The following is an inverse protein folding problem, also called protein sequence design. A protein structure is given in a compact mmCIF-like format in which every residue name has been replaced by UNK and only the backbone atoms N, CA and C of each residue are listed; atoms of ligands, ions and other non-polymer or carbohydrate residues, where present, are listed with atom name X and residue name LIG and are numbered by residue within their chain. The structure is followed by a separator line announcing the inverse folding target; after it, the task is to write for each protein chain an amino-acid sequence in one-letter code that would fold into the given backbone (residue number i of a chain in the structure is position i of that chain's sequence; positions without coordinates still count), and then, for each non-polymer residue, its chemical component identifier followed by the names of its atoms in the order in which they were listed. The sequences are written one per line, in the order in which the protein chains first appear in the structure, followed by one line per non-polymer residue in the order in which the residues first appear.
data_IF_623552516434
#
_entry.id   IF_623552516434
#
_cell.length_a   1.000
_cell.length_b   1.000
_cell.length_c   1.000
_cell.angle_alpha   90.00
_cell.angle_beta   90.00
_cell.angle_gamma   90.00
#
_symmetry.space_group_name_H-M   'P 1'
#
loop_
_entity.id
_entity.type
_entity.pdbx_description
1 polymer ?
#
# COMPACT_ATOMS: atom_id res chain seq x y z
N UNK A 1 15.82 2.11 -7.00
CA UNK A 1 16.09 1.96 -5.77
C UNK A 1 17.71 1.42 -5.60
N UNK A 2 18.21 2.20 -4.25
CA UNK A 2 19.23 2.25 -4.38
C UNK A 2 20.39 1.67 -2.80
N UNK A 3 20.58 0.31 -3.47
CA UNK A 3 21.63 -0.27 -2.83
C UNK A 3 22.99 0.01 -2.29
N UNK A 4 23.26 0.15 -1.11
CA UNK A 4 24.50 0.28 -0.47
C UNK A 4 25.21 -0.87 0.48
N UNK A 5 26.11 -1.68 0.23
CA UNK A 5 26.69 -2.49 0.22
C UNK A 5 28.59 -2.62 0.15
N UNK A 6 28.69 -3.13 1.22
CA UNK A 6 30.51 -3.21 1.91
C UNK A 6 30.98 -4.21 0.37
N UNK A 7 32.01 -3.18 -0.57
CA UNK A 7 32.70 -4.06 -1.50
C UNK A 7 33.24 -5.47 -1.48
N UNK A 8 32.74 -6.39 -2.11
CA UNK A 8 33.94 -7.59 -1.99
C UNK A 8 35.31 -7.60 -1.98
N UNK A 9 36.19 -7.41 -1.20
CA UNK A 9 37.54 -7.26 -1.64
C UNK A 9 38.48 -6.32 -0.75
N UNK A 10 37.51 -5.57 0.23
CA UNK A 10 38.45 -4.43 0.56
C UNK A 10 37.20 -3.98 2.14
N UNK A 11 37.82 -4.45 3.08
CA UNK A 11 37.40 -4.24 4.26
C UNK A 11 36.45 -3.06 5.07
N UNK A 12 37.22 -1.95 4.21
CA UNK A 12 36.86 -0.61 4.36
C UNK A 12 35.99 0.04 3.08
N UNK A 13 35.77 -0.40 2.17
CA UNK A 13 35.56 0.37 0.86
C UNK A 13 33.68 -0.15 0.84
N UNK A 14 32.39 0.81 1.07
CA UNK A 14 31.41 0.71 0.77
C UNK A 14 31.16 0.98 -0.61
N UNK A 15 30.16 0.42 -0.87
CA UNK A 15 29.64 1.25 -2.50
C UNK A 15 28.07 1.50 -2.34
N UNK A 16 27.59 2.29 -3.14
CA UNK A 16 26.48 2.77 -3.37
C UNK A 16 26.06 2.73 -5.09
N UNK A 17 25.26 2.02 -5.09
CA UNK A 17 24.79 1.30 -6.34
C UNK A 17 23.69 1.71 -6.56
N UNK A 18 23.52 2.36 -7.80
CA UNK A 18 22.12 3.20 -8.32
C UNK A 18 22.02 1.74 -9.48
N UNK A 19 21.04 1.09 -9.37
CA UNK A 19 20.20 -0.24 -9.96
C UNK A 19 19.98 0.07 -11.59
N UNK A 20 19.09 1.38 -12.04
CA UNK A 20 19.03 2.24 -13.17
C UNK A 20 20.38 3.10 -13.57
N UNK A 21 21.06 3.67 -13.23
CA UNK A 21 22.04 4.50 -14.23
C UNK A 21 23.62 3.36 -13.82
N UNK A 22 23.78 2.41 -13.73
CA UNK A 22 24.78 1.48 -13.71
C UNK A 22 25.90 2.24 -13.03
N UNK A 23 25.59 3.47 -12.22
CA UNK A 23 26.70 4.30 -11.59
C UNK A 23 27.28 3.83 -10.16
N UNK A 24 28.31 3.75 -9.96
CA UNK A 24 28.44 3.12 -8.27
C UNK A 24 29.63 4.00 -7.50
N UNK A 25 29.11 4.31 -6.44
CA UNK A 25 30.21 5.19 -5.74
C UNK A 25 30.74 5.12 -4.55
N UNK A 26 31.85 5.24 -4.16
CA UNK A 26 32.30 4.55 -2.64
C UNK A 26 32.10 5.19 -1.80
N UNK A 27 31.92 4.84 -0.95
CA UNK A 27 31.29 6.01 0.58
C UNK A 27 32.29 5.60 1.45
N UNK A 28 32.91 6.42 2.75
CA UNK A 28 33.27 6.51 3.29
C UNK A 28 32.62 5.27 5.16
N UNK A 29 32.89 4.96 5.90
CA UNK A 29 31.76 4.39 7.03
C UNK A 29 31.19 5.44 7.75
N UNK A 30 32.20 6.57 8.09
CA UNK A 30 31.40 7.55 8.37
C UNK A 30 30.22 8.12 7.37
N UNK A 31 30.44 8.50 6.19
CA UNK A 31 29.24 8.82 5.47
C UNK A 31 28.39 7.64 5.32
N UNK A 32 28.59 6.51 5.55
CA UNK A 32 27.39 5.16 5.93
C UNK A 32 27.04 5.13 7.01
N UNK A 33 27.36 5.57 8.13
CA UNK A 33 26.68 5.50 9.71
C UNK A 33 26.23 6.95 9.65
N UNK A 34 26.15 8.54 8.87
CA UNK A 34 25.35 9.26 8.88
C UNK A 34 24.35 8.83 7.81
N UNK A 35 24.24 8.78 7.04
CA UNK A 35 23.18 8.08 6.07
C UNK A 35 21.86 6.82 7.12
N UNK A 36 22.74 6.03 8.01
CA UNK A 36 21.74 5.11 8.57
C UNK A 36 21.22 6.16 9.89
N UNK A 37 21.81 6.89 10.19
CA UNK A 37 21.53 7.99 11.55
C UNK A 37 19.96 8.89 11.38
N UNK A 38 20.40 8.97 9.89
CA UNK A 38 19.09 10.34 9.18
C UNK A 38 17.87 9.36 8.78
N UNK A 39 18.43 8.40 8.82
CA UNK A 39 16.93 7.25 8.20
C UNK A 39 16.60 6.65 9.17
N UNK A 40 16.83 6.75 10.44
CA UNK A 40 16.45 6.59 12.01
C UNK A 40 16.06 7.34 12.63
N UNK A 41 16.47 8.82 12.05
CA UNK A 41 15.53 9.77 12.62
C UNK A 41 16.77 10.28 14.22
N UNK A 42 17.67 9.87 14.45
CA UNK A 42 18.66 10.01 15.37
C UNK A 42 17.91 9.17 16.29
N UNK A 43 16.95 8.10 16.19
CA UNK A 43 16.57 7.55 17.52
C UNK A 43 16.72 5.94 17.13
N UNK A 44 17.63 5.20 16.84
CA UNK A 44 17.42 3.60 17.30
C UNK A 44 16.28 2.65 17.85
N UNK A 45 15.99 3.36 18.96
CA UNK A 45 14.89 3.08 20.03
C UNK A 45 14.10 3.23 19.20
N UNK A 46 13.45 3.61 18.83
CA UNK A 46 12.11 3.78 18.19
C UNK A 46 11.76 2.94 16.94
N UNK A 47 12.65 2.97 16.12
CA UNK A 47 12.56 1.73 15.18
C UNK A 47 13.65 0.39 15.33
N UNK A 48 13.44 0.19 16.80
CA UNK A 48 14.26 -1.30 16.88
C UNK A 48 13.24 -2.44 16.63
N UNK A 49 11.71 -2.17 16.92
CA UNK A 49 10.76 -3.52 16.13
C UNK A 49 10.96 -3.50 14.89
N UNK A 50 10.90 -2.45 14.33
CA UNK A 50 10.94 -2.73 12.20
C UNK A 50 12.47 -2.82 11.83
N UNK A 51 13.50 -2.27 12.73
CA UNK A 51 14.79 -3.00 12.28
C UNK A 51 15.19 -4.47 12.73
N UNK A 52 14.33 -4.82 13.71
CA UNK A 52 14.14 -6.78 13.70
C UNK A 52 13.53 -7.16 12.65
N UNK A 53 12.60 -6.59 12.17
CA UNK A 53 11.71 -7.32 11.18
C UNK A 53 12.46 -7.13 9.76
N UNK A 54 13.82 -6.18 9.74
CA UNK A 54 14.68 -5.87 8.74
C UNK A 54 14.80 -4.45 7.87
N UNK A 55 13.77 -3.38 8.32
CA UNK A 55 13.75 -2.46 7.55
C UNK A 55 13.47 -1.12 8.57
N UNK A 56 13.31 0.05 8.29
CA UNK A 56 13.04 1.34 8.60
C UNK A 56 12.15 2.13 7.53
N UNK A 57 11.34 2.85 7.91
CA UNK A 57 10.68 3.81 7.24
C UNK A 57 11.07 4.88 7.34
N UNK A 58 11.55 6.01 6.39
CA UNK A 58 12.07 7.28 6.66
C UNK A 58 10.85 7.92 7.32
N UNK A 59 11.00 9.57 7.64
CA UNK A 59 9.72 10.32 7.89
C UNK A 59 9.15 11.13 6.57
N UNK A 60 9.56 10.70 5.33
CA UNK A 60 9.14 10.74 3.32
C UNK A 60 8.31 9.52 3.18
N UNK A 61 8.15 7.96 3.93
CA UNK A 61 7.47 7.15 3.73
C UNK A 61 8.76 6.23 2.68
N UNK A 62 9.63 6.56 2.51
CA UNK A 62 10.59 5.74 1.59
C UNK A 62 11.09 4.87 3.03
N UNK A 63 11.33 3.18 1.81
CA UNK A 63 11.54 2.30 2.65
C UNK A 63 12.90 1.56 3.03
N UNK A 64 13.83 1.31 3.77
CA UNK A 64 15.30 1.54 4.02
C UNK A 64 15.08 -0.07 4.38
N UNK A 65 15.43 -1.48 3.69
CA UNK A 65 15.83 -2.69 4.03
C UNK A 65 17.08 -2.64 4.87
N UNK A 66 17.40 -2.98 5.79
CA UNK A 66 18.40 -3.20 6.48
C UNK A 66 19.44 -5.50 6.34
N UNK A 67 20.63 -4.62 5.80
CA UNK A 67 21.25 -6.26 6.20
C UNK A 67 22.15 -6.27 7.28
N UNK A 68 22.19 -6.81 8.36
CA UNK A 68 23.25 -7.17 9.64
C UNK A 68 23.30 -8.58 10.13
N UNK A 69 23.62 -8.35 11.43
CA UNK A 69 24.07 -9.24 12.16
C UNK A 69 22.33 -9.37 13.80
N UNK A 70 21.82 -10.68 13.70
CA UNK A 70 21.03 -10.42 14.55
C UNK A 70 21.57 -10.53 15.85
N UNK A 71 21.04 -9.98 16.68
CA UNK A 71 21.51 -10.08 18.46
C UNK A 71 20.37 -11.04 19.09
N UNK A 72 20.64 -11.93 19.82
CA UNK A 72 19.00 -12.82 20.60
C UNK A 72 19.47 -12.26 21.87
N UNK A 73 18.55 -12.26 22.78
CA UNK A 73 18.24 -12.15 23.84
C UNK A 73 17.38 -13.27 24.16
N UNK A 74 17.32 -14.17 25.15
CA UNK A 74 16.10 -15.68 25.64
C UNK A 74 15.87 -15.87 24.25
N UNK A 75 16.22 -16.50 23.15
CA UNK A 75 15.79 -16.43 22.08
C UNK A 75 15.12 -15.96 21.37
N UNK A 76 14.81 -14.37 21.40
CA UNK A 76 14.10 -13.95 20.43
C UNK A 76 15.61 -12.60 19.86
N UNK A 77 15.20 -12.35 19.14
CA UNK A 77 16.21 -11.03 18.62
C UNK A 77 15.18 -10.09 18.85
N UNK A 78 16.56 -9.55 19.58
CA UNK A 78 16.57 -8.51 20.48
C UNK A 78 16.91 -7.10 19.85
N UNK A 79 17.76 -7.21 18.62
CA UNK A 79 18.56 -6.06 17.84
C UNK A 79 19.61 -6.44 16.57
N UNK A 80 19.62 -5.49 15.75
CA UNK A 80 20.20 -5.55 14.73
C UNK A 80 22.14 -4.93 14.95
N UNK A 81 22.64 -5.76 14.52
CA UNK A 81 24.17 -5.08 14.60
C UNK A 81 24.98 -4.95 13.37
N UNK A 82 26.17 -4.77 13.38
CA UNK A 82 26.82 -5.05 12.27
C UNK A 82 26.22 -4.53 11.18
N UNK A 83 25.44 -3.21 10.70
CA UNK A 83 25.01 -3.06 9.44
C UNK A 83 25.51 -3.60 8.46
N UNK A 84 25.84 -4.13 7.45
CA UNK A 84 26.50 -4.27 6.32
C UNK A 84 26.04 -4.07 4.92
N UNK A 85 24.76 -3.66 4.24
CA UNK A 85 24.02 -3.08 3.43
C UNK A 85 23.13 -2.67 3.67
N UNK A 86 22.52 -1.03 3.45
CA UNK A 86 21.10 -0.79 3.09
C UNK A 86 20.34 -1.07 1.88
N UNK A 87 19.15 -1.16 1.48
CA UNK A 87 18.28 -0.96 0.10
C UNK A 87 17.56 -0.15 0.46
N UNK A 88 17.36 0.70 -0.35
CA UNK A 88 16.94 2.59 -0.47
C UNK A 88 16.02 2.17 -1.32
N UNK A 89 14.18 2.03 -0.72
CA UNK A 89 13.01 2.07 -1.59
C UNK A 89 12.86 3.42 -1.56
N UNK A 90 12.86 4.69 -2.67
CA UNK A 90 12.67 5.81 -2.65
C UNK A 90 10.92 6.27 -2.74
N UNK A 91 10.18 6.31 -2.33
CA UNK A 91 8.82 6.67 -2.36
C UNK A 91 8.73 8.05 -3.12
N UNK A 92 7.99 7.99 -4.15
CA UNK A 92 7.35 8.84 -5.10
C UNK A 92 5.85 9.24 -4.72
N UNK A 93 5.71 10.33 -4.79
CA UNK A 93 4.29 11.34 -4.45
C UNK A 93 3.89 11.51 -6.03
N UNK A 94 2.77 10.78 -6.49
CA UNK A 94 2.34 10.99 -7.78
C UNK A 94 0.66 11.15 -7.52
N UNK A 95 0.30 12.65 -8.00
CA UNK A 95 -0.77 13.42 -7.41
C UNK A 95 -1.62 13.40 -8.63
N UNK A 96 -3.10 12.95 -8.48
CA UNK A 96 -4.45 12.98 -9.57
C UNK A 96 -4.01 11.59 -10.54
N UNK A 97 -3.28 11.00 -10.05
CA UNK A 97 -3.49 9.54 -10.58
C UNK A 97 -4.34 8.52 -10.51
N UNK A 98 -5.20 8.99 -9.73
CA UNK A 98 -6.96 8.38 -9.29
C UNK A 98 -8.15 8.52 -9.85
N UNK A 99 -7.88 10.26 -10.56
CA UNK A 99 -8.64 10.81 -10.90
C UNK A 99 -10.12 10.40 -12.23
N UNK A 100 -9.25 9.44 -12.87
CA UNK A 100 -10.23 8.80 -14.12
C UNK A 100 -11.02 7.44 -12.98
N UNK A 101 -10.63 6.94 -12.21
CA UNK A 101 -10.98 6.27 -11.46
C UNK A 101 -12.24 6.59 -10.79
N UNK A 102 -12.00 7.99 -9.89
CA UNK A 102 -12.90 8.69 -9.24
C UNK A 102 -13.88 8.62 -10.06
N UNK A 103 -13.52 9.64 -11.09
CA UNK A 103 -14.77 10.32 -12.28
C UNK A 103 -15.64 8.81 -12.96
N UNK A 104 -15.18 7.54 -13.02
CA UNK A 104 -15.69 6.60 -13.51
C UNK A 104 -16.73 6.22 -12.06
N UNK A 105 -15.78 5.98 -11.10
CA UNK A 105 -16.95 5.05 -10.05
C UNK A 105 -17.14 5.76 -9.17
N UNK A 106 -16.75 6.97 -8.58
CA UNK A 106 -17.54 7.98 -7.67
C UNK A 106 -18.34 9.22 -7.69
N UNK A 107 -18.61 9.33 -9.36
CA UNK A 107 -19.19 10.59 -9.36
C UNK A 107 -20.96 10.89 -8.90
N UNK A 108 -21.09 10.01 -8.25
CA UNK A 108 -22.75 9.76 -7.78
C UNK A 108 -23.11 8.80 -6.58
N UNK A 109 -22.26 8.60 -5.92
CA UNK A 109 -22.09 6.80 -5.12
C UNK A 109 -20.46 7.06 -4.37
N UNK A 110 -20.40 6.74 -2.96
CA UNK A 110 -19.55 6.12 -2.46
C UNK A 110 -19.38 3.99 -2.55
N UNK A 111 -18.60 4.14 -3.40
CA UNK A 111 -18.83 2.41 -3.98
C UNK A 111 -17.82 1.88 -2.80
N UNK A 112 -17.93 0.33 -2.79
CA UNK A 112 -16.55 -0.36 -2.01
C UNK A 112 -15.90 -0.93 -3.20
N UNK A 113 -14.45 -0.26 -3.27
CA UNK A 113 -13.70 -1.44 -4.53
C UNK A 113 -12.76 -1.61 -4.20
N UNK A 114 -12.60 -3.11 -4.62
CA UNK A 114 -11.15 -3.45 -4.38
C UNK A 114 -9.92 -3.02 -5.73
N UNK A 115 -9.25 -2.46 -5.30
CA UNK A 115 -7.60 -2.22 -6.32
C UNK A 115 -7.17 -3.30 -6.52
N UNK A 116 -7.07 -4.19 -7.93
CA UNK A 116 -6.08 -5.51 -7.70
C UNK A 116 -5.06 -5.18 -8.86
N UNK A 117 -3.86 -6.16 -8.76
CA UNK A 117 -2.82 -5.93 -9.90
C UNK A 117 -1.67 -6.79 -9.13
N UNK A 118 -0.55 -7.37 -9.63
CA UNK A 118 0.82 -7.65 -9.48
C UNK A 118 1.60 -6.74 -8.52
N UNK A 119 2.81 -7.36 -8.10
CA UNK A 119 3.47 -6.17 -7.05
C UNK A 119 3.73 -5.53 -7.90
N UNK A 120 4.33 -4.07 -7.33
CA UNK A 120 4.62 -2.78 -8.18
C UNK A 120 3.70 -2.26 -9.21
N UNK A 121 2.76 -2.50 -9.23
CA UNK A 121 1.28 -2.17 -10.13
C UNK A 121 0.73 -0.34 -10.04
N UNK A 122 1.12 0.06 -8.97
CA UNK A 122 0.88 1.69 -8.48
C UNK A 122 -0.38 1.28 -7.60
N UNK A 123 -1.00 0.11 -7.18
CA UNK A 123 -1.63 0.47 -5.97
C UNK A 123 -2.23 0.60 -4.95
N UNK A 124 -0.71 0.85 -3.74
CA UNK A 124 -0.82 1.72 -3.02
C UNK A 124 -0.43 3.49 -3.20
N UNK A 125 -0.19 3.61 -4.30
CA UNK A 125 -0.49 5.29 -5.32
C UNK A 125 -1.92 5.57 -5.20
N UNK A 126 -2.54 4.62 -6.28
CA UNK A 126 -3.69 4.92 -6.94
C UNK A 126 -4.50 4.90 -5.07
N UNK A 127 -4.49 4.18 -4.27
CA UNK A 127 -5.03 4.42 -3.09
C UNK A 127 -4.38 5.45 -1.91
N UNK A 128 -3.50 5.79 -1.80
CA UNK A 128 -3.31 7.24 -1.59
C UNK A 128 -3.57 8.56 -2.23
N UNK A 129 -3.78 8.73 -3.38
CA UNK A 129 -4.18 9.49 -4.20
C UNK A 129 -5.73 9.13 -4.34
N UNK A 130 -6.68 8.47 -4.43
CA UNK A 130 -8.06 8.38 -4.03
C UNK A 130 -8.49 8.75 -2.50
N UNK A 131 -7.64 8.49 -1.18
CA UNK A 131 -7.74 8.85 -0.06
C UNK A 131 -7.60 10.08 0.10
N UNK A 132 -6.62 10.88 -0.60
CA UNK A 132 -6.05 12.53 -0.50
C UNK A 132 -7.91 13.40 -1.53
N UNK A 133 -8.12 13.06 -2.21
CA UNK A 133 -8.74 13.43 -3.43
C UNK A 133 -10.33 13.50 -2.36
N UNK A 134 -10.43 12.06 -2.07
CA UNK A 134 -11.89 12.11 -1.54
C UNK A 134 -12.28 12.55 -0.18
N UNK A 135 -11.10 12.89 0.72
CA UNK A 135 -11.07 13.48 1.96
C UNK A 135 -10.84 14.99 2.00
N UNK A 136 -10.44 14.88 0.53
CA UNK A 136 -10.15 16.89 0.86
C UNK A 136 -11.56 17.54 -0.63
N UNK A 137 -12.40 16.44 -0.70
CA UNK A 137 -13.44 17.74 -1.63
C UNK A 137 -13.54 17.53 -2.93
N UNK A 138 -13.14 15.91 -3.24
CA UNK A 138 -13.24 15.85 -4.86
C UNK A 138 -14.94 15.65 -5.36
N UNK A 139 -15.36 16.28 -6.03
CA UNK A 139 -16.71 16.28 -6.44
C UNK A 139 -17.27 17.44 -5.71
N UNK A 140 -17.10 18.56 -4.84
CA UNK A 140 -17.43 18.81 -3.93
C UNK A 140 -18.15 18.50 -2.52
N UNK A 141 -17.74 16.89 -2.15
CA UNK A 141 -18.16 16.32 -1.46
C UNK A 141 -17.13 15.73 -0.81
N UNK A 142 -16.59 15.90 1.01
CA UNK A 142 -15.86 15.53 1.91
C UNK A 142 -15.92 14.68 2.35
N UNK A 143 -15.27 13.73 1.95
CA UNK A 143 -15.29 12.01 3.12
C UNK A 143 -14.68 11.89 4.17
N UNK A 144 -15.12 11.65 5.30
CA UNK A 144 -14.56 10.94 6.57
C UNK A 144 -14.01 9.94 6.32
N UNK A 145 -12.48 9.70 6.14
CA UNK A 145 -12.40 8.55 5.86
C UNK A 145 -11.15 8.45 7.04
N UNK A 146 -10.99 6.79 7.10
CA UNK A 146 -9.70 6.23 8.09
C UNK A 146 -9.44 5.08 7.08
N UNK A 147 -8.10 5.60 7.56
CA UNK A 147 -6.79 4.81 6.67
C UNK A 147 -6.09 3.89 8.10
N UNK A 148 -5.99 2.90 7.47
CA UNK A 148 -5.68 1.52 8.31
C UNK A 148 -3.98 1.01 7.65
N UNK A 149 -3.26 1.39 8.21
CA UNK A 149 -1.66 1.81 7.19
C UNK A 149 -0.99 0.63 8.89
N UNK A 150 -0.90 -0.64 8.87
CA UNK A 150 0.22 -1.48 9.55
C UNK A 150 1.46 -1.28 9.03
N UNK A 151 1.55 -1.01 8.08
CA UNK A 151 3.41 -0.85 7.85
C UNK A 151 3.97 0.46 7.44
N UNK A 152 2.86 1.81 7.81
CA UNK A 152 3.35 3.54 7.62
C UNK A 152 3.29 3.52 6.37
N UNK A 153 2.97 2.78 5.24
CA UNK A 153 3.54 2.57 3.53
C UNK A 153 2.31 3.24 2.90
N UNK A 154 1.13 4.10 3.58
CA UNK A 154 -0.17 5.07 2.78
C UNK A 154 0.25 6.55 3.32
N UNK A 155 0.66 6.80 4.39
CA UNK A 155 0.26 7.87 5.16
C UNK A 155 1.85 8.54 5.93
N UNK A 156 2.65 7.64 5.69
CA UNK A 156 4.17 8.59 5.96
C UNK A 156 4.92 9.50 4.77
N UNK A 157 4.86 10.50 5.22
CA UNK A 157 6.05 11.29 4.68
C UNK A 157 5.00 11.94 3.11
N UNK A 158 3.35 11.52 3.34
CA UNK A 158 2.16 11.89 2.18
C UNK A 158 1.10 12.67 2.51
N UNK A 159 0.80 13.35 1.65
CA UNK A 159 -0.32 14.16 2.13
C UNK A 159 -1.76 13.17 1.28
N UNK A 160 -2.33 12.80 2.76
CA UNK A 160 -3.74 12.07 2.30
C UNK A 160 -5.05 12.53 2.78
N UNK A 161 -5.08 13.88 2.47
CA UNK A 161 -6.36 15.01 2.32
C UNK A 161 -6.15 15.16 3.94
N UNK A 162 -7.64 16.37 4.35
CA UNK A 162 -7.53 17.07 5.25
C UNK A 162 -8.96 16.34 6.33
N UNK A 163 -9.80 14.96 5.53
CA UNK A 163 -10.64 14.42 6.01
C UNK A 163 -10.24 13.32 6.92
N UNK A 164 -9.05 12.96 7.19
CA UNK A 164 -8.53 11.86 7.37
C UNK A 164 -8.39 11.67 8.36
N UNK A 165 -8.56 10.21 9.14
CA UNK A 165 -7.79 9.78 10.41
C UNK A 165 -7.01 8.45 9.85
N UNK A 166 -5.56 8.33 10.91
CA UNK A 166 -4.56 7.21 10.34
C UNK A 166 -4.57 6.57 11.65
N UNK A 167 -5.01 5.34 11.27
CA UNK A 167 -4.58 4.53 12.25
C UNK A 167 -3.67 3.41 12.01
N UNK A 168 -2.52 3.46 12.80
CA UNK A 168 -1.02 3.20 12.05
C UNK A 168 -0.44 2.04 13.17
N UNK A 169 0.50 1.04 12.74
CA UNK A 169 1.00 0.18 13.68
C UNK A 169 0.15 -1.32 14.18
N UNK A 170 -1.42 -0.45 14.23
CA UNK A 170 -2.06 -2.11 14.54
C UNK A 170 -2.48 -2.83 12.96
N UNK A 171 -2.59 -4.13 13.67
CA UNK A 171 -2.92 -5.20 12.54
C UNK A 171 -4.22 -4.80 12.01
N UNK A 172 -4.23 -5.17 11.01
CA UNK A 172 -5.45 -4.48 10.34
C UNK A 172 -7.11 -4.99 10.37
N UNK A 173 -7.14 -6.11 10.78
CA UNK A 173 -8.29 -6.22 11.63
C UNK A 173 -9.01 -5.72 12.69
N UNK A 174 -7.52 -5.52 13.72
CA UNK A 174 -7.97 -4.52 14.47
C UNK A 174 -8.08 -2.86 14.67
N UNK A 175 -7.40 -2.89 13.34
CA UNK A 175 -7.65 -1.34 13.01
C UNK A 175 -8.58 -0.77 12.81
N UNK A 176 -9.10 -1.90 11.55
CA UNK A 176 -10.74 -1.86 11.36
C UNK A 176 -11.50 -1.44 12.26
N UNK A 177 -11.77 -2.39 13.56
CA UNK A 177 -12.78 -2.59 14.34
C UNK A 177 -12.54 -1.55 15.19
N UNK A 178 -11.41 -0.63 15.28
CA UNK A 178 -11.24 0.44 16.25
C UNK A 178 -12.19 1.39 15.25
N UNK A 179 -11.26 2.03 14.16
CA UNK A 179 -12.16 2.37 13.21
C UNK A 179 -13.70 2.47 13.32
N UNK A 180 -14.05 1.98 12.84
CA UNK A 180 -15.73 1.49 12.80
C UNK A 180 -16.11 2.07 14.09
N UNK A 181 -15.78 1.61 15.70
CA UNK A 181 -15.90 1.44 16.81
C UNK A 181 -15.84 3.36 17.13
N UNK A 182 -14.90 3.83 17.03
CA UNK A 182 -14.56 4.91 17.71
C UNK A 182 -14.32 6.21 16.54
N UNK A 183 -14.17 6.17 15.41
CA UNK A 183 -13.72 6.96 14.91
C UNK A 183 -15.15 7.09 13.72
N UNK A 184 -15.99 5.86 13.38
CA UNK A 184 -17.33 6.56 12.45
C UNK A 184 -17.15 6.73 10.98
N UNK A 185 -16.11 6.37 10.63
CA UNK A 185 -15.75 6.88 9.39
C UNK A 185 -16.70 6.43 7.95
N UNK A 186 -17.08 7.46 6.78
CA UNK A 186 -17.86 6.79 5.72
C UNK A 186 -16.94 5.97 5.06
N UNK A 187 -15.97 6.10 5.22
CA UNK A 187 -14.92 5.08 4.38
C UNK A 187 -13.44 4.33 4.97
N UNK A 188 -13.31 3.42 4.74
CA UNK A 188 -12.13 3.27 5.45
C UNK A 188 -11.18 2.71 4.13
N UNK A 189 -9.87 2.91 4.09
CA UNK A 189 -8.80 2.52 3.00
C UNK A 189 -7.72 1.61 3.92
N UNK A 190 -7.80 0.39 3.25
CA UNK A 190 -6.71 -0.61 4.05
C UNK A 190 -6.13 -1.21 2.41
N UNK A 191 -4.37 -1.29 2.89
CA UNK A 191 -3.56 -1.89 1.40
C UNK A 191 -3.56 -3.46 2.25
N UNK A 192 -3.48 -3.92 1.01
CA UNK A 192 -2.69 -5.27 0.83
C UNK A 192 -3.26 -6.15 1.93
N UNK A 193 -4.87 -6.62 1.39
CA UNK A 193 -5.48 -7.89 2.69
C UNK A 193 -5.10 -8.85 1.74
N UNK A 194 -4.78 -9.97 3.31
CA UNK A 194 -3.89 -11.23 3.20
C UNK A 194 -4.86 -11.95 4.05
N UNK A 195 -5.57 -12.37 5.06
CA UNK A 195 -5.98 -13.19 5.22
C UNK A 195 -7.32 -12.87 5.88
N UNK A 196 -7.93 -14.12 6.19
CA UNK A 196 -9.12 -14.20 6.39
C UNK A 196 -10.06 -13.15 7.85
N UNK A 197 -9.16 -13.17 8.90
CA UNK A 197 -9.45 -12.16 10.04
C UNK A 197 -9.64 -10.80 9.25
N UNK A 198 -9.33 -10.29 8.18
CA UNK A 198 -9.00 -9.24 8.25
C UNK A 198 -10.27 -8.77 7.04
N UNK A 199 -10.65 -10.32 6.53
CA UNK A 199 -12.02 -10.14 5.73
C UNK A 199 -13.46 -10.14 6.70
N UNK A 200 -13.16 -10.61 7.91
CA UNK A 200 -13.93 -10.87 9.20
C UNK A 200 -14.44 -9.32 9.33
N UNK A 201 -13.07 -8.70 9.80
CA UNK A 201 -13.38 -7.02 10.27
C UNK A 201 -14.06 -6.18 9.20
N UNK A 202 -13.64 -6.44 7.85
CA UNK A 202 -14.29 -5.64 6.69
C UNK A 202 -15.92 -5.80 7.14
N UNK A 203 -16.28 -6.99 6.91
CA UNK A 203 -18.03 -7.44 7.42
C UNK A 203 -18.55 -7.06 8.24
N UNK A 204 -17.96 -6.69 9.40
CA UNK A 204 -17.79 -6.12 10.45
C UNK A 204 -18.04 -4.52 10.38
N UNK A 205 -17.26 -4.01 9.62
CA UNK A 205 -17.66 -2.77 8.55
C UNK A 205 -18.60 -2.16 7.77
N UNK A 206 -19.20 -3.35 7.50
CA UNK A 206 -20.15 -3.41 6.23
C UNK A 206 -21.96 -3.35 6.92
N UNK A 207 -21.62 -3.94 8.13
CA UNK A 207 -22.68 -4.10 9.14
C UNK A 207 -22.79 -2.36 9.84
N UNK A 208 -21.78 -1.65 9.69
CA UNK A 208 -22.03 -0.77 10.48
C UNK A 208 -22.09 0.74 9.51
N UNK A 209 -22.50 -0.22 8.31
CA UNK A 209 -22.77 1.04 7.20
C UNK A 209 -21.41 1.86 6.59
N UNK A 210 -20.23 1.47 6.77
CA UNK A 210 -19.11 1.51 6.56
C UNK A 210 -18.85 1.27 5.20
N UNK A 211 -18.36 1.96 3.93
CA UNK A 211 -17.20 1.51 2.81
C UNK A 211 -15.96 0.91 2.81
N UNK A 212 -15.75 0.65 2.00
CA UNK A 212 -14.37 -0.19 1.82
C UNK A 212 -13.11 0.84 0.51
N UNK A 213 -12.17 0.94 0.49
CA UNK A 213 -11.46 0.93 -0.80
C UNK A 213 -10.17 0.02 -0.13
N UNK A 214 -10.11 -0.91 -0.76
CA UNK A 214 -8.85 -2.11 -0.40
C UNK A 214 -7.63 -2.42 -1.57
N UNK A 215 -6.44 -3.18 -1.15
CA UNK A 215 -5.95 -3.75 -2.14
C UNK A 215 -5.89 -5.27 -2.01
N UNK A 216 -5.60 -5.78 -3.50
CA UNK A 216 -5.13 -7.14 -3.33
C UNK A 216 -3.99 -7.22 -4.10
N UNK A 217 -3.43 -8.49 -3.80
CA UNK A 217 -2.23 -9.01 -4.66
C UNK A 217 -2.79 -10.23 -6.03
N UNK A 218 -3.26 -9.55 -6.78
CA UNK A 218 -3.41 -10.31 -8.25
C UNK A 218 -2.47 -10.57 -9.38
N UNK A 219 -1.54 -11.50 -9.94
CA UNK A 219 -0.96 -11.27 -10.95
C UNK A 219 -1.58 -11.43 -12.32
N UNK A 220 -3.11 -11.77 -12.24
CA UNK A 220 -3.68 -11.12 -13.60
C UNK A 220 -5.29 -11.53 -12.95
N UNK A 221 -6.05 -11.07 -14.04
CA UNK A 221 -8.24 -11.18 -13.39
C UNK A 221 -8.22 -12.76 -13.77
N UNK A 222 -7.58 -13.60 -14.70
CA UNK A 222 -7.92 -14.83 -14.19
C UNK A 222 -7.61 -15.76 -13.12
N UNK A 223 -6.64 -14.99 -12.10
CA UNK A 223 -6.28 -15.50 -10.72
C UNK A 223 -7.93 -15.04 -9.84
N UNK A 224 -8.38 -13.94 -10.43
CA UNK A 224 -9.30 -13.66 -9.31
C UNK A 224 -10.26 -14.76 -8.77
N UNK A 225 -10.39 -15.84 -9.28
CA UNK A 225 -12.09 -17.28 -9.22
C UNK A 225 -10.41 -18.02 -8.35
N UNK A 226 -9.53 -17.95 -8.36
CA UNK A 226 -8.26 -18.92 -7.27
C UNK A 226 -8.13 -18.28 -6.31
N UNK A 227 -7.78 -17.16 -5.92
CA UNK A 227 -8.05 -16.09 -5.04
C UNK A 227 -8.98 -16.29 -3.53
N UNK A 228 -8.48 -16.80 -2.80
CA UNK A 228 -9.64 -17.29 -1.74
C UNK A 228 -9.92 -16.18 -0.97
N UNK A 229 -8.88 -14.76 -0.77
CA UNK A 229 -9.34 -13.94 -0.23
C UNK A 229 -10.04 -12.85 -1.07
N UNK A 230 -9.76 -12.62 -2.40
CA UNK A 230 -10.77 -12.17 -3.87
C UNK A 230 -12.44 -12.56 -3.84
N UNK A 231 -12.16 -14.46 -3.90
CA UNK A 231 -13.75 -15.06 -2.96
C UNK A 231 -14.22 -14.48 -1.99
N UNK A 232 -13.91 -14.59 -0.44
CA UNK A 232 -14.43 -13.87 0.01
C UNK A 232 -14.50 -13.14 0.17
N UNK A 233 -14.15 -11.87 -0.18
CA UNK A 233 -14.45 -10.95 -0.56
C UNK A 233 -15.78 -10.22 -1.34
N UNK A 234 -15.49 -10.55 -2.72
CA UNK A 234 -16.78 -10.76 -3.53
C UNK A 234 -17.59 -11.64 -3.34
N UNK A 235 -17.79 -12.26 -2.08
CA UNK A 235 -19.10 -13.31 -1.86
C UNK A 235 -19.53 -12.00 -0.84
N UNK A 236 -18.81 -11.07 -0.30
CA UNK A 236 -20.13 -10.32 0.82
C UNK A 236 -20.41 -9.83 0.15
N UNK A 237 -21.26 -9.28 -1.45
CA UNK A 237 -22.18 -8.59 -2.36
C UNK A 237 -21.74 -7.12 -1.86
N UNK A 238 -21.00 -6.25 -1.11
CA UNK A 238 -20.65 -5.21 -0.65
C UNK A 238 -19.82 -4.56 -1.70
N UNK A 239 -18.80 -5.09 -2.34
CA UNK A 239 -17.91 -4.52 -3.28
C UNK A 239 -18.45 -4.45 -4.41
N UNK A 240 -18.68 -3.22 -5.03
CA UNK A 240 -19.61 -2.98 -6.83
C UNK A 240 -18.62 -3.07 -7.56
N UNK A 241 -17.50 -2.64 -7.67
CA UNK A 241 -16.08 -2.83 -8.69
C UNK A 241 -15.07 -3.84 -8.05
N UNK A 242 -13.92 -3.65 -9.08
CA UNK A 242 -12.50 -4.30 -8.92
C UNK A 242 -12.30 -3.84 -10.07
N UNK A 243 -11.11 -2.75 -9.61
CA UNK A 243 -10.02 -1.99 -10.56
C UNK A 243 -8.71 -2.84 -10.55
N UNK A 244 -8.36 -3.48 -12.13
CA UNK A 244 -7.17 -3.94 -12.21
C UNK A 244 -6.33 -3.70 -12.78
N UNK A 245 -5.12 -3.00 -12.16
CA UNK A 245 -3.86 -2.24 -12.62
C UNK A 245 -2.84 -3.41 -13.24
N UNK A 246 -2.60 -3.37 -14.55
CA UNK A 246 -1.61 -4.24 -15.22
C UNK A 246 -0.70 -3.46 -14.81
N UNK A 247 -0.25 -2.52 -14.66
CA UNK A 247 1.47 -1.95 -14.11
C UNK A 247 1.51 -0.54 -14.39
N UNK A 248 2.84 0.02 -13.70
CA UNK A 248 2.93 1.65 -14.28
C UNK A 248 3.21 1.78 -15.28
N UNK A 249 1.96 2.70 -15.88
CA UNK A 249 1.81 3.22 -17.58
C UNK A 249 1.01 2.49 -18.23
N UNK A 250 0.63 1.41 -17.22
CA UNK A 250 0.12 0.26 -18.51
C UNK A 250 -1.36 0.39 -18.65
N UNK A 251 -2.13 1.11 -18.03
CA UNK A 251 -3.39 1.57 -17.48
C UNK A 251 -4.54 0.45 -16.45
N UNK A 252 -5.52 0.21 -16.57
CA UNK A 252 -6.60 -0.63 -15.60
C UNK A 252 -7.42 -0.79 -16.63
N UNK A 253 -8.30 -1.83 -15.91
CA UNK A 253 -9.68 -2.51 -16.03
C UNK A 253 -10.59 -2.07 -14.99
N UNK A 254 -11.67 -1.54 -15.11
CA UNK A 254 -13.10 -2.15 -14.58
C UNK A 254 -14.15 -3.65 -14.66
N UNK A 255 -14.27 -4.23 -13.29
CA UNK A 255 -14.94 -5.21 -13.35
C UNK A 255 -15.98 -4.89 -12.78
N UNK A 256 -17.26 -4.82 -13.47
CA UNK A 256 -18.44 -4.79 -12.49
C UNK A 256 -18.74 -5.79 -11.64
N UNK A 257 -18.72 -5.56 -10.21
CA UNK A 257 -19.31 -7.16 -9.75
C UNK A 257 -21.28 -6.41 -9.21
N UNK A 258 -22.01 -6.07 -9.37
CA UNK A 258 -23.26 -5.80 -9.15
C UNK A 258 -24.09 -6.04 -10.41
N UNK A 259 -23.93 -6.68 -11.59
CA UNK A 259 -24.32 -7.32 -12.41
C UNK A 259 -24.87 -8.57 -12.17
N UNK A 260 -25.70 -8.82 -11.44
CA UNK A 260 -26.12 -10.59 -10.90
C UNK A 260 -27.87 -10.60 -11.90
N UNK A 261 -27.78 -11.75 -12.45
CA UNK A 261 -29.36 -12.48 -12.43
C UNK A 261 -30.55 -11.44 -13.12
N UNK A 262 -30.38 -11.37 -13.86
CA UNK A 262 -31.47 -11.00 -14.68
C UNK A 262 -31.64 -11.62 -16.20
N UNK A 263 -32.50 -12.89 -16.62
CA UNK A 263 -32.72 -13.39 -17.75
C UNK A 263 -31.26 -14.13 -18.57
N UNK A 264 -31.60 -15.42 -18.53
CA UNK A 264 -31.18 -16.09 -19.83
C UNK A 264 -29.88 -16.95 -19.49
N UNK A 265 -29.55 -17.87 -18.69
CA UNK A 265 -28.48 -19.00 -18.81
C UNK A 265 -27.34 -18.27 -19.48
N UNK A 266 -26.97 -17.45 -19.85
CA UNK A 266 -25.36 -17.18 -20.44
C UNK A 266 -24.32 -16.82 -19.05
N UNK A 267 -23.28 -18.22 -19.07
CA UNK A 267 -22.40 -17.63 -17.88
C UNK A 267 -21.62 -16.58 -19.00
N UNK A 268 -21.73 -15.07 -18.03
CA UNK A 268 -21.04 -14.08 -18.72
C UNK A 268 -20.33 -13.25 -17.80
N UNK A 269 -19.52 -13.81 -17.44
CA UNK A 269 -18.37 -12.54 -16.67
C UNK A 269 -18.41 -11.53 -17.29
N UNK A 270 -19.41 -10.27 -17.99
CA UNK A 270 -19.04 -9.35 -18.84
C UNK A 270 -18.06 -8.45 -18.41
N UNK A 271 -16.66 -8.73 -18.64
CA UNK A 271 -15.49 -7.83 -18.10
C UNK A 271 -15.95 -6.12 -19.22
N UNK A 272 -16.43 -5.82 -18.38
CA UNK A 272 -16.22 -4.74 -19.59
C UNK A 272 -15.19 -3.93 -19.38
N UNK A 273 -14.23 -3.96 -20.12
CA UNK A 273 -12.87 -3.61 -20.21
C UNK A 273 -12.93 -2.06 -20.84
N UNK A 274 -12.48 -1.16 -19.64
CA UNK A 274 -12.67 0.71 -19.84
C UNK A 274 -11.22 0.29 -19.94
N UNK A 275 -10.12 0.57 -21.07
CA UNK A 275 -8.85 1.21 -21.14
C UNK A 275 -8.81 2.23 -21.18
N UNK A 276 -7.97 3.18 -20.35
CA UNK A 276 -7.46 4.22 -20.25
C UNK A 276 -5.99 4.27 -19.55
N UNK A 277 -5.52 4.76 -20.82
CA UNK A 277 -3.73 4.77 -21.08
C UNK A 277 -3.42 5.73 -19.54
N UNK A 278 -2.34 5.63 -18.82
CA UNK A 278 -1.91 6.27 -17.61
C UNK A 278 -1.24 7.82 -18.61
N UNK A 279 -0.70 7.90 -19.57
CA UNK A 279 0.22 8.23 -20.57
C UNK A 279 -0.29 9.85 -20.48
N UNK A 280 -1.44 10.34 -20.49
CA UNK A 280 -1.93 11.70 -20.25
C UNK A 280 -1.98 12.84 -19.03
N UNK A 281 -1.43 12.03 -18.19
CA UNK A 281 -1.03 13.14 -17.42
C UNK A 281 0.33 12.53 -16.50
N UNK A 282 1.52 12.76 -17.72
CA UNK A 282 3.04 13.31 -17.27
C UNK A 282 3.43 14.72 -17.49
#
# INVERSE_FOLDING_TARGET
DLRMSRGLGDVYKRQLINHYLNDCRFISDDEFIFILDSFCNNSYHTNMQTMIDGYVTDKFGSRIGIAGEAVYKNNLISSVKNISSLNIRISHNVVDCSKNILNILFANSTPSVIIAGPPSSGKTTILRDMTRLLSSGYAGKYKKISVIDERKELSSGFDIGINTDVISSYKKAKGIELAVRTLSPELIVCDEIGNSDEVEAIKFGFSSGTSFILSIHLKSINDLMRNQIAIQLISTREFSHIVFLHGIDEGFDIIDLTEDENENGRNSNDIRNIYTPFSEYM
#
